data_IF_696174481691
#
_entry.id   IF_696174481691
#
_cell.length_a   1.000
_cell.length_b   1.000
_cell.length_c   1.000
_cell.angle_alpha   90.00
_cell.angle_beta   90.00
_cell.angle_gamma   90.00
#
_symmetry.space_group_name_H-M   'P 1'
#
loop_
_entity.id
_entity.type
_entity.pdbx_description
1 polymer ?
#
# COMPACT_ATOMS: atom_id res chain seq x y z
N UNK A 1 -9.42 -13.79 -1.02
CA UNK A 1 -9.92 -15.55 -0.99
C UNK A 1 -9.02 -15.45 0.57
N UNK A 2 -10.14 -15.65 1.34
CA UNK A 2 -9.82 -16.19 3.01
C UNK A 2 -9.80 -17.69 3.38
N UNK A 3 -9.14 -18.53 3.63
CA UNK A 3 -9.42 -19.52 4.46
C UNK A 3 -10.22 -19.70 5.61
N UNK A 4 -11.22 -20.27 5.88
CA UNK A 4 -12.22 -20.63 6.65
C UNK A 4 -12.38 -22.06 7.21
N UNK A 5 -12.74 -22.37 8.51
CA UNK A 5 -13.26 -23.89 8.52
C UNK A 5 -14.51 -23.68 8.83
N UNK A 6 -15.70 -24.24 8.44
CA UNK A 6 -16.78 -24.79 8.95
C UNK A 6 -16.99 -25.88 9.82
N UNK A 7 -18.14 -25.56 10.52
CA UNK A 7 -18.42 -26.33 11.82
C UNK A 7 -18.28 -28.05 11.51
N UNK A 8 -18.46 -28.42 10.00
CA UNK A 8 -18.22 -29.62 9.57
C UNK A 8 -16.70 -30.05 9.45
N UNK A 9 -15.64 -29.40 9.72
CA UNK A 9 -14.26 -29.09 9.93
C UNK A 9 -13.99 -29.41 8.23
N UNK A 10 -14.82 -28.86 7.46
CA UNK A 10 -14.42 -28.45 6.20
C UNK A 10 -13.80 -27.26 5.97
N UNK A 11 -12.29 -27.22 5.55
CA UNK A 11 -11.68 -25.94 4.56
C UNK A 11 -12.49 -25.01 4.08
N UNK A 12 -13.13 -24.08 3.56
CA UNK A 12 -13.60 -23.42 2.57
C UNK A 12 -12.99 -22.03 2.57
N UNK A 13 -12.36 -21.42 0.98
CA UNK A 13 -11.99 -20.36 0.95
C UNK A 13 -13.52 -19.24 0.57
N UNK A 14 -13.39 -18.29 1.18
CA UNK A 14 -14.53 -17.31 0.88
C UNK A 14 -13.81 -16.18 0.60
N UNK A 15 -14.39 -15.35 -0.29
CA UNK A 15 -14.35 -13.57 -0.78
C UNK A 15 -14.74 -13.24 0.57
N UNK A 16 -13.80 -12.34 0.92
CA UNK A 16 -14.23 -11.24 1.76
C UNK A 16 -14.82 -10.37 1.10
N UNK A 17 -14.94 -10.04 0.14
CA UNK A 17 -16.16 -8.79 -0.24
C UNK A 17 -17.12 -8.91 -0.90
N UNK A 18 -17.88 -10.48 -0.63
CA UNK A 18 -18.64 -10.71 0.07
C UNK A 18 -19.30 -11.16 0.99
N UNK A 19 -19.00 -10.56 1.72
CA UNK A 19 -19.25 -10.49 3.30
C UNK A 19 -19.80 -9.83 3.66
N UNK A 20 -21.54 -9.65 4.04
CA UNK A 20 -22.32 -8.64 4.50
C UNK A 20 -22.23 -8.31 6.00
N UNK A 21 -22.17 -9.24 6.81
CA UNK A 21 -21.86 -9.52 8.33
C UNK A 21 -21.29 -10.45 8.59
N UNK A 22 -20.77 -10.15 10.20
CA UNK A 22 -20.06 -11.11 10.82
C UNK A 22 -20.66 -11.37 12.01
N UNK A 23 -21.41 -12.17 12.65
CA UNK A 23 -21.85 -11.77 14.34
C UNK A 23 -20.87 -13.15 15.03
N UNK A 24 -20.63 -12.86 16.45
CA UNK A 24 -20.48 -13.97 17.16
C UNK A 24 -21.26 -14.22 18.48
N UNK A 25 -22.39 -15.73 18.28
CA UNK A 25 -23.50 -16.08 18.58
C UNK A 25 -23.23 -17.60 19.11
N UNK A 26 -23.03 -17.78 20.10
CA UNK A 26 -21.49 -18.42 20.55
C UNK A 26 -20.60 -18.70 19.78
N UNK A 27 -21.62 -19.50 18.63
CA UNK A 27 -20.25 -19.33 17.29
C UNK A 27 -20.48 -18.64 16.48
N UNK A 28 -19.54 -17.93 15.35
CA UNK A 28 -19.43 -17.00 14.37
C UNK A 28 -20.31 -17.51 13.17
N UNK A 29 -20.94 -16.84 12.42
CA UNK A 29 -22.27 -16.90 11.68
C UNK A 29 -21.21 -15.41 10.77
N UNK A 30 -21.26 -15.83 9.25
CA UNK A 30 -20.77 -15.25 8.61
C UNK A 30 -22.26 -15.25 7.31
N UNK A 31 -22.82 -13.55 7.17
CA UNK A 31 -23.98 -13.47 6.53
C UNK A 31 -23.34 -12.96 4.92
N UNK A 32 -23.53 -13.81 3.51
CA UNK A 32 -23.13 -13.43 2.45
C UNK A 32 -24.28 -12.09 2.27
N UNK A 33 -24.08 -11.26 0.94
CA UNK A 33 -24.95 -10.59 -0.20
C UNK A 33 -25.53 -11.10 -0.69
N UNK A 34 -25.59 -12.73 -1.01
CA UNK A 34 -26.91 -13.16 -1.63
C UNK A 34 -28.05 -14.18 -0.50
N UNK A 35 -28.03 -13.45 0.55
CA UNK A 35 -28.60 -14.20 1.85
C UNK A 35 -28.12 -15.66 2.07
N UNK A 36 -26.96 -15.99 1.58
CA UNK A 36 -26.60 -17.43 2.27
C UNK A 36 -25.44 -17.02 3.48
N UNK A 37 -25.90 -17.76 4.65
CA UNK A 37 -24.94 -17.53 5.72
C UNK A 37 -23.92 -19.14 6.31
N UNK A 38 -23.06 -18.59 6.76
CA UNK A 38 -21.85 -19.66 7.04
C UNK A 38 -21.46 -20.04 8.43
N UNK A 39 -21.62 -20.76 9.18
CA UNK A 39 -21.28 -20.85 10.88
C UNK A 39 -19.81 -21.42 10.34
N UNK A 40 -18.84 -20.71 10.97
CA UNK A 40 -17.30 -21.23 11.13
C UNK A 40 -16.73 -20.99 12.41
N UNK A 41 -15.53 -21.72 12.62
CA UNK A 41 -15.32 -22.58 14.09
C UNK A 41 -14.04 -20.88 14.47
N UNK A 42 -13.85 -20.06 13.25
CA UNK A 42 -12.73 -18.86 13.71
C UNK A 42 -13.59 -17.59 14.50
N UNK A 43 -13.32 -17.01 15.37
CA UNK A 43 -13.61 -15.91 16.01
C UNK A 43 -13.83 -15.13 15.08
N UNK A 44 -15.09 -13.83 15.42
CA UNK A 44 -14.80 -12.43 14.36
C UNK A 44 -13.75 -11.90 14.10
N UNK A 45 -12.90 -11.56 15.22
CA UNK A 45 -11.41 -10.86 15.00
C UNK A 45 -10.28 -11.54 14.27
N UNK A 46 -10.16 -12.66 14.44
CA UNK A 46 -9.70 -13.38 13.25
C UNK A 46 -9.97 -13.63 12.15
N UNK A 47 -11.66 -13.45 11.48
CA UNK A 47 -11.99 -12.92 10.56
C UNK A 47 -11.74 -12.13 9.99
N UNK A 48 -11.86 -10.75 10.52
CA UNK A 48 -12.04 -9.27 10.14
C UNK A 48 -10.17 -9.25 10.36
N UNK A 49 -8.91 -10.04 11.34
CA UNK A 49 -7.94 -9.70 10.64
C UNK A 49 -7.45 -10.25 9.36
N UNK A 50 -7.89 -11.42 8.95
CA UNK A 50 -7.35 -12.24 7.82
C UNK A 50 -8.08 -11.90 6.64
N UNK A 51 -9.50 -10.60 6.29
CA UNK A 51 -9.62 -9.54 5.68
C UNK A 51 -8.36 -8.39 5.58
N UNK A 52 -8.51 -7.97 6.50
CA UNK A 52 -7.20 -7.12 6.31
C UNK A 52 -5.91 -6.92 5.91
N UNK A 53 -5.37 -8.08 5.92
CA UNK A 53 -4.38 -8.77 5.61
C UNK A 53 -4.34 -9.00 3.83
N UNK A 54 -5.38 -9.64 3.68
CA UNK A 54 -5.84 -9.63 2.76
C UNK A 54 -5.87 -8.41 1.61
N UNK A 55 -6.58 -7.97 2.03
CA UNK A 55 -6.74 -6.10 1.31
C UNK A 55 -5.74 -5.96 0.82
N UNK A 56 -4.93 -5.74 2.75
CA UNK A 56 -3.48 -5.06 2.63
C UNK A 56 -2.27 -5.57 1.51
N UNK A 57 -2.47 -7.14 1.60
CA UNK A 57 -1.52 -7.38 0.18
C UNK A 57 -1.73 -7.25 -1.03
N UNK A 58 -3.28 -7.19 -1.23
CA UNK A 58 -2.98 -6.98 -3.02
C UNK A 58 -3.48 -5.67 -3.06
N UNK A 59 -2.98 -4.22 -2.02
CA UNK A 59 -2.59 -2.74 -2.56
C UNK A 59 -1.30 -3.11 -2.87
N UNK A 60 -0.18 -4.00 -1.66
CA UNK A 60 1.12 -3.77 -1.84
C UNK A 60 1.53 -4.51 -2.63
N UNK A 61 1.06 -5.17 -3.79
CA UNK A 61 1.10 -6.01 -4.56
C UNK A 61 1.04 -4.64 -5.90
N UNK A 62 -0.01 -4.37 -5.97
CA UNK A 62 -0.68 -3.34 -7.12
C UNK A 62 0.33 -1.91 -6.71
N UNK A 63 0.63 -1.45 -5.82
CA UNK A 63 1.72 -0.46 -5.56
C UNK A 63 2.90 -0.37 -5.82
N UNK A 64 3.21 -1.45 -6.93
CA UNK A 64 4.38 -1.62 -7.46
C UNK A 64 4.36 -0.54 -8.33
N UNK A 65 5.92 0.51 -8.65
CA UNK A 65 6.55 1.06 -9.19
C UNK A 65 5.70 2.43 -10.36
N UNK A 66 4.64 2.43 -10.29
CA UNK A 66 3.85 3.57 -11.11
C UNK A 66 3.94 4.99 -10.96
N UNK A 67 4.58 5.52 -9.57
CA UNK A 67 5.13 6.50 -9.01
C UNK A 67 7.21 6.44 -8.81
N UNK A 68 7.33 7.74 -9.59
CA UNK A 68 9.34 8.13 -9.52
C UNK A 68 9.98 7.35 -10.27
N UNK A 69 9.99 6.68 -11.32
CA UNK A 69 11.07 6.68 -12.50
C UNK A 69 12.01 8.29 -12.37
N UNK A 70 11.18 9.67 -12.41
CA UNK A 70 11.76 10.66 -13.04
C UNK A 70 12.34 11.54 -11.43
N UNK A 71 11.60 10.93 -10.34
CA UNK A 71 12.20 11.44 -9.11
C UNK A 71 12.96 11.21 -8.16
N UNK A 72 13.78 10.06 -9.37
CA UNK A 72 14.86 9.23 -8.56
C UNK A 72 16.52 9.71 -9.39
N UNK A 73 16.07 10.24 -10.68
CA UNK A 73 17.32 10.71 -11.55
C UNK A 73 17.92 12.15 -10.51
N UNK A 74 17.30 13.10 -9.51
CA UNK A 74 17.91 14.10 -9.76
C UNK A 74 18.64 13.83 -8.25
N UNK A 75 18.74 12.80 -7.39
CA UNK A 75 19.45 12.63 -6.12
C UNK A 75 20.66 12.34 -5.94
N UNK A 76 21.15 11.88 -7.10
CA UNK A 76 22.55 11.01 -7.49
C UNK A 76 23.78 12.13 -7.73
N UNK A 77 23.75 13.34 -8.37
CA UNK A 77 24.58 14.46 -8.65
C UNK A 77 24.85 15.46 -8.08
N UNK A 78 23.62 15.54 -7.00
CA UNK A 78 23.20 17.20 -6.29
C UNK A 78 24.45 17.71 -5.05
N UNK A 79 25.32 16.31 -4.74
CA UNK A 79 25.68 16.31 -3.80
C UNK A 79 27.48 16.06 -3.82
N UNK A 80 28.17 16.23 -4.84
CA UNK A 80 29.05 16.24 -5.11
C UNK A 80 30.06 16.71 -3.60
N UNK A 81 30.25 15.49 -2.76
CA UNK A 81 31.04 16.92 -1.59
C UNK A 81 32.27 17.07 -1.80
N UNK A 82 32.47 18.28 -2.40
CA UNK A 82 33.81 19.23 -2.54
C UNK A 82 34.55 18.91 -1.36
N UNK A 83 35.84 18.26 -1.27
CA UNK A 83 36.26 18.55 0.02
C UNK A 83 37.17 19.88 -0.43
N UNK A 84 36.23 21.10 0.44
CA UNK A 84 37.45 22.30 0.35
C UNK A 84 38.62 22.48 1.05
N UNK A 85 39.78 22.09 0.78
CA UNK A 85 40.66 22.75 1.16
C UNK A 85 41.06 23.67 1.41
N UNK A 86 41.27 24.39 2.14
CA UNK A 86 41.12 26.01 2.51
C UNK A 86 41.95 27.05 2.32
N UNK A 87 42.40 27.00 0.54
CA UNK A 87 43.28 27.61 -0.31
C UNK A 87 42.48 28.04 -1.23
N UNK A 88 41.08 28.29 -1.43
CA UNK A 88 40.19 28.79 -2.45
C UNK A 88 39.21 29.39 -2.05
N UNK A 89 39.04 30.31 -1.52
CA UNK A 89 37.64 31.62 -1.21
C UNK A 89 38.00 32.34 -2.23
N UNK A 90 37.91 32.38 -3.33
CA UNK A 90 37.38 34.04 -3.88
C UNK A 90 36.09 34.00 -4.51
N UNK A 91 35.52 35.22 -4.38
CA UNK A 91 33.81 35.02 -4.38
C UNK A 91 33.98 35.51 -6.25
N UNK A 92 33.56 34.29 -6.96
CA UNK A 92 33.41 34.70 -8.24
C UNK A 92 32.13 35.79 -8.58
N UNK A 93 32.06 36.91 -8.26
CA UNK A 93 31.16 37.98 -8.74
C UNK A 93 30.07 37.25 -10.14
N UNK A 94 28.87 37.21 -10.03
CA UNK A 94 28.14 37.43 -10.98
C UNK A 94 28.09 36.15 -12.52
N UNK A 95 26.77 35.54 -12.61
CA UNK A 95 26.40 35.88 -13.60
C UNK A 95 25.11 34.40 -14.15
N UNK A 96 23.68 34.94 -13.49
CA UNK A 96 23.09 35.16 -14.57
C UNK A 96 23.01 34.02 -15.42
N UNK A 97 21.82 33.16 -15.26
CA UNK A 97 20.91 32.53 -15.83
C UNK A 97 19.64 32.05 -15.30
N UNK A 98 18.40 32.80 -16.01
CA UNK A 98 17.00 32.68 -16.15
C UNK A 98 16.29 31.33 -15.37
N UNK A 99 15.47 31.49 -13.86
CA UNK A 99 14.93 31.13 -13.44
C UNK A 99 13.61 31.54 -13.95
N UNK A 100 12.89 30.62 -15.22
CA UNK A 100 11.36 30.49 -15.06
C UNK A 100 11.50 28.60 -16.03
N UNK A 101 10.04 27.80 -15.12
CA UNK A 101 9.84 26.92 -15.35
C UNK A 101 8.66 27.04 -16.38
N UNK A 102 8.77 26.29 -17.32
CA UNK A 102 7.89 26.67 -18.73
C UNK A 102 6.99 26.19 -18.46
N UNK A 103 5.56 26.76 -18.17
CA UNK A 103 4.37 26.47 -18.27
C UNK A 103 3.80 26.54 -19.47
N UNK A 104 3.07 25.56 -19.70
CA UNK A 104 1.93 25.16 -20.95
C UNK A 104 3.02 25.63 -22.90
N UNK A 105 2.76 24.55 -22.91
CA UNK A 105 2.47 24.38 -24.37
C UNK A 105 1.09 23.35 -24.55
N UNK A 106 0.22 24.19 -25.48
CA UNK A 106 -0.94 23.51 -25.62
C UNK A 106 -1.90 22.26 -25.12
#
# INVERSE_FOLDING_TARGET
MIALTRMDKQTMYLNPDHISSIEETPDTVITLFNGNHYIVIERAAIIISRVVAFRSRVIRRTAGTHGRKYLNRQRKNLFRHISISNAAIRPATLDAHDRTPYHSLD
#
